data_IF_217659237716
#
_entry.id   IF_217659237716
#
_cell.length_a   1.000
_cell.length_b   1.000
_cell.length_c   1.000
_cell.angle_alpha   90.00
_cell.angle_beta   90.00
_cell.angle_gamma   90.00
#
_symmetry.space_group_name_H-M   'P 1'
#
loop_
_entity.id
_entity.type
_entity.pdbx_description
1 polymer ?
#
# COMPACT_ATOMS: atom_id res chain seq x y z
N UNK A 1 12.52 19.29 5.10
CA UNK A 1 11.64 18.25 5.99
C UNK A 1 11.96 16.87 6.21
N UNK A 2 13.54 16.00 5.70
CA UNK A 2 13.90 15.21 5.85
C UNK A 2 14.67 14.48 6.29
N UNK A 3 14.89 15.00 7.64
CA UNK A 3 15.97 15.01 8.70
C UNK A 3 16.00 13.65 9.17
N UNK A 4 14.60 13.19 9.73
CA UNK A 4 14.39 11.71 10.60
C UNK A 4 14.32 10.45 9.75
N UNK A 5 14.16 10.47 8.54
CA UNK A 5 14.44 9.31 7.98
C UNK A 5 15.33 8.23 8.65
N UNK A 6 16.69 8.80 9.24
CA UNK A 6 17.93 7.91 9.02
C UNK A 6 17.69 7.64 10.74
N UNK A 7 16.91 6.67 11.08
CA UNK A 7 17.20 5.80 12.57
C UNK A 7 18.00 4.75 11.97
N UNK A 8 18.86 4.76 12.25
CA UNK A 8 19.78 3.26 11.55
C UNK A 8 19.94 2.63 13.08
N UNK A 9 19.09 3.09 13.98
CA UNK A 9 18.65 1.49 15.54
C UNK A 9 17.67 0.73 14.99
N UNK A 10 18.66 -0.25 14.87
CA UNK A 10 17.82 -2.23 14.86
C UNK A 10 16.69 -1.95 15.54
N UNK A 11 15.63 -1.55 15.53
CA UNK A 11 14.45 -1.69 16.28
C UNK A 11 13.97 -2.82 17.19
N UNK A 12 14.45 -3.32 18.10
CA UNK A 12 14.34 -4.62 18.87
C UNK A 12 12.99 -4.98 18.52
N UNK A 13 12.95 -5.88 18.03
CA UNK A 13 11.38 -6.80 18.52
C UNK A 13 11.00 -7.00 19.40
N UNK A 14 10.39 -6.04 20.14
CA UNK A 14 9.25 -6.66 21.94
C UNK A 14 8.76 -7.53 21.06
N UNK A 15 8.68 -8.29 21.86
CA UNK A 15 7.77 -9.77 21.43
C UNK A 15 6.61 -9.20 22.28
N UNK A 16 6.01 -8.81 21.91
CA UNK A 16 4.16 -8.31 22.38
C UNK A 16 3.21 -9.05 22.07
N UNK A 17 3.05 -9.91 23.47
CA UNK A 17 2.05 -10.91 23.38
C UNK A 17 0.20 -10.07 22.96
N UNK A 18 0.14 -10.42 21.64
CA UNK A 18 -1.15 -9.51 20.90
C UNK A 18 -2.54 -9.84 21.20
N UNK A 19 -2.36 -10.69 22.16
CA UNK A 19 -3.67 -10.88 23.22
C UNK A 19 -3.66 -9.86 24.42
N UNK A 20 -2.89 -9.25 24.52
CA UNK A 20 -3.10 -8.45 25.78
C UNK A 20 -3.85 -6.75 25.04
N UNK A 21 -5.12 -6.65 26.12
CA UNK A 21 -5.55 -6.10 25.64
C UNK A 21 -5.71 -4.68 26.78
N UNK A 22 -4.93 -4.77 27.38
CA UNK A 22 -4.37 -3.45 28.74
C UNK A 22 -3.61 -2.20 27.90
N UNK A 23 -2.81 -2.62 26.83
CA UNK A 23 -2.10 -1.73 25.99
C UNK A 23 -2.73 -1.72 24.46
N UNK A 24 -3.02 -0.66 24.29
CA UNK A 24 -3.66 0.03 23.11
C UNK A 24 -3.06 -0.11 21.81
N UNK A 25 -3.61 -0.34 20.83
CA UNK A 25 -3.51 -0.96 19.17
C UNK A 25 -4.06 0.15 18.39
N UNK A 26 -3.00 -0.16 17.08
CA UNK A 26 -3.51 0.64 16.21
C UNK A 26 -3.99 -0.07 14.79
N UNK A 27 -4.73 -0.04 13.75
CA UNK A 27 -5.22 -0.65 13.07
C UNK A 27 -5.87 -0.19 11.80
N UNK A 28 -6.38 -0.37 10.53
CA UNK A 28 -6.55 0.22 9.73
C UNK A 28 -8.37 -0.46 9.15
N UNK A 29 -8.99 0.41 9.10
CA UNK A 29 -10.30 -0.24 8.32
C UNK A 29 -10.05 -0.90 7.25
N UNK A 30 -10.44 -2.20 6.97
CA UNK A 30 -10.44 -2.78 6.18
C UNK A 30 -11.16 -2.89 4.62
N UNK A 31 -11.61 -1.42 4.31
CA UNK A 31 -12.22 -1.04 3.20
C UNK A 31 -11.52 -0.85 1.84
N UNK A 32 -12.27 -1.47 1.10
CA UNK A 32 -11.99 -0.64 -0.31
C UNK A 32 -10.65 -1.59 -1.00
N UNK A 33 -10.52 -1.48 -2.61
CA UNK A 33 -10.02 -2.79 -3.38
C UNK A 33 -8.39 -3.34 -3.03
N UNK A 34 -7.85 -3.69 -3.57
CA UNK A 34 -6.83 -4.67 -3.63
C UNK A 34 -5.44 -3.10 -3.10
N UNK A 35 -5.72 -1.87 -4.17
CA UNK A 35 -4.57 -1.20 -3.94
C UNK A 35 -4.44 -0.45 -2.39
N UNK A 36 -5.91 0.10 -2.21
CA UNK A 36 -6.49 0.75 -0.97
C UNK A 36 -5.75 -0.02 0.45
N UNK A 37 -6.08 -1.63 0.25
CA UNK A 37 -5.40 -2.45 1.63
C UNK A 37 -4.09 -2.49 1.28
N UNK A 38 -3.47 -2.36 0.11
CA UNK A 38 -1.45 -2.44 -0.04
C UNK A 38 -1.29 -1.19 0.98
N UNK A 39 -2.23 -0.18 0.42
CA UNK A 39 -1.61 1.08 0.78
C UNK A 39 -1.58 1.22 2.40
N UNK A 40 -3.15 0.86 2.44
CA UNK A 40 -3.32 0.93 4.27
C UNK A 40 -2.37 -0.50 5.29
N UNK A 41 -1.85 -1.35 4.76
CA UNK A 41 -0.95 -1.94 4.92
C UNK A 41 0.58 -1.45 5.05
N UNK A 42 1.10 -0.57 4.42
CA UNK A 42 1.85 -0.11 4.44
C UNK A 42 2.07 1.03 5.13
N UNK A 43 1.05 1.73 5.04
CA UNK A 43 0.54 3.05 6.06
C UNK A 43 0.74 2.37 7.79
N UNK A 44 0.00 1.31 8.01
CA UNK A 44 0.37 0.75 9.43
C UNK A 44 1.67 0.53 9.81
N UNK A 45 2.56 -0.10 8.46
CA UNK A 45 4.03 -0.60 8.98
C UNK A 45 4.77 0.57 9.08
N UNK A 46 4.80 2.05 8.78
CA UNK A 46 5.06 3.24 9.01
C UNK A 46 4.73 3.39 10.14
N UNK A 47 3.64 3.03 10.98
CA UNK A 47 3.39 3.92 11.76
C UNK A 47 4.73 3.23 12.93
N UNK A 48 4.21 2.10 12.45
CA UNK A 48 5.61 0.96 13.33
C UNK A 48 6.22 1.32 13.76
N UNK A 49 7.08 1.05 12.28
CA UNK A 49 8.60 1.54 12.16
C UNK A 49 9.43 2.79 13.02
N UNK A 50 8.26 3.83 12.62
CA UNK A 50 8.55 5.56 12.97
C UNK A 50 7.98 5.80 14.34
N UNK A 51 7.05 5.16 15.37
CA UNK A 51 6.26 5.48 16.31
C UNK A 51 6.50 4.50 17.66
N UNK A 52 7.17 3.06 17.18
CA UNK A 52 8.21 1.96 17.98
C UNK A 52 6.28 1.46 18.60
N UNK A 53 4.94 1.77 17.86
CA UNK A 53 3.46 1.68 18.31
C UNK A 53 3.17 0.22 18.12
N UNK A 54 2.13 -0.45 19.13
CA UNK A 54 1.44 -1.48 18.72
C UNK A 54 0.67 -1.48 17.71
N UNK A 55 0.63 -2.00 16.65
CA UNK A 55 -0.47 -2.06 15.46
C UNK A 55 -0.94 -3.41 15.03
N UNK A 56 -1.71 -3.89 14.67
CA UNK A 56 -2.22 -4.91 13.98
C UNK A 56 -3.06 -5.12 12.48
N UNK A 57 -2.82 -6.13 11.97
CA UNK A 57 -3.89 -6.12 10.70
C UNK A 57 -5.16 -6.88 10.73
N UNK A 58 -6.28 -5.61 10.45
CA UNK A 58 -7.56 -6.73 10.97
C UNK A 58 -7.84 -7.56 9.79
N UNK A 59 -8.18 -8.76 10.42
CA UNK A 59 -8.61 -10.02 9.78
C UNK A 59 -8.90 -10.09 8.53
N UNK A 60 -9.98 -9.16 7.76
CA UNK A 60 -10.10 -9.27 6.54
C UNK A 60 -9.37 -8.49 5.34
N UNK A 61 -8.61 -7.83 6.18
CA UNK A 61 -7.67 -7.02 5.08
C UNK A 61 -6.56 -8.31 5.30
N UNK A 62 -5.78 -8.67 6.06
CA UNK A 62 -5.48 -10.20 6.30
C UNK A 62 -5.93 -11.49 4.90
N UNK A 63 -6.98 -11.85 5.32
CA UNK A 63 -7.55 -12.63 4.14
C UNK A 63 -7.64 -12.03 2.64
N UNK A 64 -7.06 -10.75 2.71
CA UNK A 64 -7.35 -9.98 1.48
C UNK A 64 -5.78 -10.14 0.76
N UNK A 65 -5.15 -10.18 1.57
CA UNK A 65 -3.80 -9.65 1.12
C UNK A 65 -2.54 -10.86 1.46
N UNK A 66 -2.58 -11.81 2.74
CA UNK A 66 -2.22 -13.02 2.52
C UNK A 66 -1.75 -14.21 1.90
N UNK A 67 -3.18 -14.58 0.93
CA UNK A 67 -3.11 -15.19 -0.14
C UNK A 67 -1.57 -14.99 -1.30
N UNK A 68 -1.43 -13.55 -1.22
CA UNK A 68 -0.51 -13.26 -2.27
C UNK A 68 0.81 -12.69 -1.74
N UNK A 69 0.75 -12.27 -0.48
CA UNK A 69 1.58 -11.33 -0.16
C UNK A 69 1.95 -12.00 1.21
N UNK A 70 3.24 -11.95 1.53
CA UNK A 70 4.30 -12.32 3.23
C UNK A 70 3.27 -10.72 3.65
N UNK A 71 2.86 -10.92 5.08
CA UNK A 71 2.59 -10.38 5.58
C UNK A 71 3.25 -10.12 6.98
N UNK A 72 4.25 -9.49 7.83
CA UNK A 72 5.20 -9.26 8.86
C UNK A 72 4.22 -8.48 10.24
N UNK A 73 3.31 -7.56 9.47
CA UNK A 73 2.56 -7.14 10.38
C UNK A 73 1.33 -8.36 11.53
N UNK A 74 0.96 -8.35 12.73
CA UNK A 74 0.46 -9.43 13.30
C UNK A 74 -0.95 -9.32 12.92
N UNK A 75 -1.54 -9.88 13.06
CA UNK A 75 -3.27 -10.10 13.11
C UNK A 75 -3.35 -10.34 14.41
N UNK A 76 -4.44 -9.85 14.66
CA UNK A 76 -5.31 -9.57 16.24
C UNK A 76 -6.64 -9.76 15.85
N UNK A 77 -7.27 -10.83 16.92
CA UNK A 77 -8.69 -11.30 16.97
C UNK A 77 -9.22 -11.23 18.55
N UNK A 78 -8.24 -10.48 18.85
CA UNK A 78 -8.84 -9.48 20.47
C UNK A 78 -10.30 -8.85 20.05
N UNK A 79 -11.03 -8.66 21.43
CA UNK A 79 -12.64 -8.88 21.64
C UNK A 79 -11.92 -6.69 21.62
N UNK A 80 -10.67 -6.37 22.37
CA UNK A 80 -10.25 -4.94 22.40
C UNK A 80 -9.98 -4.03 21.10
N UNK A 81 -9.70 -5.31 20.25
CA UNK A 81 -9.75 -4.81 18.51
C UNK A 81 -10.89 -4.84 17.61
N UNK A 82 -11.63 -5.62 18.27
CA UNK A 82 -12.74 -5.71 16.94
C UNK A 82 -13.96 -5.03 18.23
N UNK A 83 -14.37 -4.71 19.37
CA UNK A 83 -15.65 -4.44 19.65
C UNK A 83 -15.44 -2.74 20.44
N UNK A 84 -14.20 -2.50 20.78
CA UNK A 84 -14.08 -1.35 21.48
C UNK A 84 -13.07 -0.44 21.03
N UNK A 85 -13.42 0.26 19.45
CA UNK A 85 -12.65 0.90 18.36
C UNK A 85 -13.49 2.61 18.61
N UNK A 86 -11.97 3.30 18.87
CA UNK A 86 -11.96 4.93 18.80
C UNK A 86 -11.38 5.04 17.20
N UNK A 87 -12.16 6.16 16.34
CA UNK A 87 -11.87 5.83 15.15
C UNK A 87 -11.23 7.39 14.75
N UNK A 88 -10.03 7.16 13.85
CA UNK A 88 -9.34 8.39 13.55
C UNK A 88 -8.59 8.56 12.59
N UNK A 89 -8.35 9.88 12.10
CA UNK A 89 -7.83 9.60 10.57
C UNK A 89 -6.25 9.60 10.34
N UNK A 90 -5.80 9.12 8.98
CA UNK A 90 -4.13 8.45 9.30
C UNK A 90 -3.15 9.76 9.98
N UNK A 91 -3.49 10.78 9.20
CA UNK A 91 -3.19 11.94 9.11
C UNK A 91 -2.83 12.33 10.78
N UNK A 92 -4.29 13.20 11.35
CA UNK A 92 -3.95 12.90 12.69
C UNK A 92 -3.29 12.45 13.67
N UNK A 93 -3.56 11.18 13.90
CA UNK A 93 -2.89 9.72 14.12
C UNK A 93 -1.38 9.95 14.44
N UNK A 94 -0.89 10.33 12.80
CA UNK A 94 0.74 10.52 12.55
C UNK A 94 1.28 11.38 13.41
N UNK A 95 0.15 12.63 13.05
CA UNK A 95 1.05 13.95 13.86
C UNK A 95 0.59 13.82 15.51
N UNK A 96 -0.09 13.12 16.01
CA UNK A 96 0.13 13.37 17.59
C UNK A 96 0.93 12.31 18.23
N UNK A 97 1.59 11.05 17.26
CA UNK A 97 2.70 10.49 17.70
C UNK A 97 3.87 10.78 17.31
N UNK A 98 3.63 11.98 16.22
CA UNK A 98 5.47 12.42 15.76
C UNK A 98 5.43 13.54 16.84
N UNK A 99 4.48 14.51 16.97
CA UNK A 99 4.55 15.36 18.42
C UNK A 99 5.21 14.48 19.39
N UNK A 100 4.59 13.73 19.94
CA UNK A 100 5.19 12.64 20.94
C UNK A 100 6.75 12.27 21.00
N UNK A 101 7.60 11.92 19.34
CA UNK A 101 8.18 11.46 19.43
C UNK A 101 9.31 12.66 19.77
N UNK A 102 9.56 13.66 18.78
CA UNK A 102 9.94 15.15 18.75
C UNK A 102 10.08 15.94 20.23
N UNK A 103 8.93 15.27 21.48
CA UNK A 103 9.10 15.72 22.29
C UNK A 103 10.34 14.62 23.17
N UNK A 104 10.43 13.54 22.22
CA UNK A 104 11.40 12.64 23.31
C UNK A 104 10.34 12.38 23.83
N UNK A 105 9.01 11.77 23.80
CA UNK A 105 8.20 10.90 24.69
C UNK A 105 7.90 9.45 23.98
N UNK A 106 7.81 8.78 25.04
CA UNK A 106 6.86 7.42 24.35
C UNK A 106 5.54 7.94 23.68
N UNK A 107 5.84 7.86 22.06
CA UNK A 107 4.47 7.75 21.06
C UNK A 107 3.44 6.26 21.94
N UNK A 108 3.25 5.59 22.29
CA UNK A 108 2.48 4.34 22.74
C UNK A 108 2.24 4.99 23.70
N UNK A 109 3.03 5.18 24.78
CA UNK A 109 1.89 6.07 25.94
C UNK A 109 0.45 7.27 25.48
N UNK A 110 0.87 7.58 24.23
CA UNK A 110 -0.39 8.81 24.11
C UNK A 110 -1.28 8.05 23.49
N UNK A 111 -1.75 6.61 23.16
CA UNK A 111 -2.68 5.80 22.67
C UNK A 111 -3.32 5.41 23.98
N UNK A 112 -4.20 6.86 24.36
CA UNK A 112 -5.35 6.37 25.48
C UNK A 112 -6.33 4.93 25.48
N UNK A 113 -6.32 4.85 24.38
CA UNK A 113 -7.74 3.47 23.43
C UNK A 113 -6.76 3.27 21.78
N UNK A 114 -7.37 1.47 21.61
CA UNK A 114 -7.41 1.32 20.69
C UNK A 114 -8.10 2.06 19.41
N UNK A 115 -7.63 2.62 18.35
CA UNK A 115 -7.71 3.49 17.43
C UNK A 115 -7.27 2.49 15.97
N UNK A 116 -9.04 2.38 15.39
CA UNK A 116 -9.43 2.93 13.80
C UNK A 116 -8.92 3.42 13.14
N UNK A 117 -8.07 3.55 11.64
CA UNK A 117 -7.87 4.62 11.11
C UNK A 117 -8.84 4.21 9.83
N UNK A 118 -10.09 4.90 9.80
CA UNK A 118 -10.75 5.08 9.23
C UNK A 118 -10.98 5.89 7.65
N UNK A 119 -9.99 6.78 7.12
CA UNK A 119 -9.74 6.48 5.78
C UNK A 119 -8.82 5.41 5.19
N UNK A 120 -8.57 6.19 3.96
CA UNK A 120 -7.66 4.98 3.06
C UNK A 120 -6.13 6.23 2.64
N UNK A 121 -5.62 6.16 3.67
CA UNK A 121 -3.61 6.58 4.04
C UNK A 121 -3.51 5.99 2.56
N UNK A 122 -2.29 6.70 1.23
CA UNK A 122 -1.54 6.03 1.14
C UNK A 122 -0.20 7.26 0.99
N UNK A 123 0.65 7.05 1.76
CA UNK A 123 1.92 8.06 1.60
C UNK A 123 2.55 8.21 0.43
N UNK A 124 2.11 8.70 -0.20
CA UNK A 124 2.90 8.10 -1.61
C UNK A 124 4.27 8.55 -1.96
N UNK A 125 4.58 9.38 -1.49
CA UNK A 125 5.97 10.35 -1.62
C UNK A 125 6.61 9.42 -0.69
N UNK A 126 6.62 8.92 1.17
CA UNK A 126 7.50 8.45 1.46
C UNK A 126 7.39 7.12 0.81
N UNK A 127 6.43 6.18 0.15
CA UNK A 127 6.66 5.07 -0.40
C UNK A 127 7.24 5.12 -1.33
N UNK A 128 6.96 5.93 -2.34
CA UNK A 128 7.90 6.33 -3.60
C UNK A 128 9.25 6.44 -3.51
N UNK A 129 9.86 7.37 -2.12
CA UNK A 129 11.39 7.69 -1.85
C UNK A 129 11.62 6.68 -0.73
N UNK A 130 11.53 5.29 -0.82
CA UNK A 130 11.62 4.43 0.01
C UNK A 130 11.14 2.84 -0.72
N UNK A 131 11.13 3.21 -1.59
CA UNK A 131 10.55 1.64 -2.55
C UNK A 131 10.78 0.28 -2.19
N UNK A 132 11.90 0.09 -1.89
CA UNK A 132 12.86 -0.57 -1.86
C UNK A 132 12.83 -1.47 -0.43
N UNK A 133 12.60 -0.54 0.71
CA UNK A 133 12.34 -0.91 2.02
C UNK A 133 10.67 -1.37 1.67
N UNK A 134 9.65 -1.04 1.29
CA UNK A 134 8.34 -1.18 1.11
C UNK A 134 8.19 -2.80 0.63
N UNK A 135 8.53 -3.00 -0.55
CA UNK A 135 8.33 -3.93 -1.45
C UNK A 135 9.49 -5.62 -0.63
N UNK A 136 10.30 -5.11 0.76
CA UNK A 136 10.44 -6.54 1.14
C UNK A 136 9.76 -6.56 2.52
N UNK A 137 8.63 -5.30 2.86
CA UNK A 137 7.93 -5.57 4.05
C UNK A 137 6.07 -5.91 3.51
N UNK A 138 6.08 -5.86 2.21
CA UNK A 138 4.85 -6.62 1.75
C UNK A 138 5.47 -7.27 0.55
N UNK A 139 6.45 -8.54 0.44
CA UNK A 139 6.83 -9.02 -0.68
C UNK A 139 5.84 -10.30 -1.07
N UNK A 140 5.83 -10.54 -2.39
CA UNK A 140 4.89 -11.39 -3.12
C UNK A 140 5.46 -13.30 -2.34
N UNK A 141 4.38 -13.99 -2.04
CA UNK A 141 4.92 -15.03 -1.89
C UNK A 141 5.38 -15.91 -2.77
N UNK A 142 6.92 -16.79 -2.99
CA UNK A 142 7.21 -17.45 -4.27
C UNK A 142 6.04 -17.74 -5.09
N UNK A 143 5.45 -18.68 -4.68
CA UNK A 143 4.15 -19.22 -5.66
C UNK A 143 3.52 -18.29 -6.53
N UNK A 144 2.88 -17.11 -5.52
CA UNK A 144 2.21 -15.78 -6.51
C UNK A 144 3.51 -15.21 -7.46
N UNK A 145 4.82 -15.30 -7.54
CA UNK A 145 5.68 -14.83 -8.38
C UNK A 145 6.30 -15.96 -9.54
N UNK A 146 5.78 -17.13 -9.14
CA UNK A 146 6.35 -18.09 -10.13
C UNK A 146 4.85 -18.27 -10.80
N UNK A 147 3.59 -17.81 -10.64
CA UNK A 147 2.04 -17.73 -11.14
C UNK A 147 2.67 -16.59 -11.95
N UNK A 148 2.95 -15.44 -11.69
CA UNK A 148 2.98 -14.30 -12.32
C UNK A 148 4.04 -14.39 -13.61
N UNK A 149 4.92 -14.93 -13.30
CA UNK A 149 5.97 -15.40 -14.35
C UNK A 149 5.67 -15.99 -15.77
N UNK A 150 4.72 -17.53 -15.11
CA UNK A 150 4.63 -18.42 -15.55
C UNK A 150 3.62 -17.55 -16.93
N UNK A 151 2.54 -17.13 -16.35
CA UNK A 151 1.54 -15.79 -16.70
C UNK A 151 2.05 -14.96 -17.83
N UNK A 152 3.02 -14.70 -17.26
CA UNK A 152 4.14 -13.33 -18.29
C UNK A 152 4.84 -14.25 -19.56
N UNK A 153 5.22 -15.52 -18.94
CA UNK A 153 6.18 -16.39 -20.28
C UNK A 153 4.91 -16.42 -21.01
N UNK A 154 4.09 -17.29 -20.88
CA UNK A 154 3.25 -18.06 -21.59
C UNK A 154 2.35 -17.14 -22.54
N UNK A 155 2.48 -15.73 -21.98
CA UNK A 155 1.45 -14.75 -22.92
C UNK A 155 2.53 -13.98 -23.91
N UNK A 156 3.78 -13.74 -23.12
CA UNK A 156 4.57 -12.94 -24.13
C UNK A 156 5.34 -13.87 -25.25
N UNK A 157 5.51 -15.39 -25.05
CA UNK A 157 6.09 -16.49 -26.12
C UNK A 157 5.17 -16.58 -27.11
N UNK A 158 3.76 -16.04 -26.89
CA UNK A 158 3.09 -15.89 -27.81
C UNK A 158 3.25 -14.80 -29.06
N UNK A 159 3.43 -13.63 -28.61
CA UNK A 159 4.22 -12.46 -29.39
C UNK A 159 5.30 -12.69 -29.75
N UNK A 160 5.61 -12.93 -31.25
CA UNK A 160 6.49 -13.23 -32.35
C UNK A 160 8.14 -11.96 -32.05
N UNK A 161 9.12 -12.04 -31.66
CA UNK A 161 10.18 -11.47 -31.20
C UNK A 161 10.18 -10.67 -30.27
N UNK A 162 9.33 -11.01 -28.71
CA UNK A 162 9.34 -9.59 -28.35
C UNK A 162 10.19 -9.75 -27.26
N UNK A 163 11.45 -10.26 -27.30
CA UNK A 163 12.45 -10.67 -26.70
C UNK A 163 13.59 -9.12 -27.30
N UNK A 164 13.16 -8.95 -28.04
CA UNK A 164 13.96 -7.33 -28.85
C UNK A 164 12.98 -6.51 -28.98
N UNK A 165 11.77 -6.70 -28.07
CA UNK A 165 10.93 -5.41 -28.21
C UNK A 165 11.03 -4.73 -26.63
N UNK A 166 10.64 -3.34 -26.45
CA UNK A 166 10.45 -3.13 -25.01
C UNK A 166 9.14 -3.00 -24.97
N UNK A 167 8.86 -3.14 -23.61
CA UNK A 167 7.09 -3.34 -23.30
C UNK A 167 7.21 -2.72 -22.52
N UNK A 168 6.22 -2.21 -22.84
CA UNK A 168 5.04 -0.20 -22.02
C UNK A 168 3.77 -0.90 -21.48
N UNK A 169 3.80 -1.00 -19.96
CA UNK A 169 2.34 -1.38 -19.56
C UNK A 169 1.63 0.17 -19.38
N UNK A 170 0.61 -0.20 -19.83
CA UNK A 170 -0.64 0.92 -19.89
C UNK A 170 -1.78 0.41 -18.75
N UNK A 171 -2.40 1.05 -18.11
CA UNK A 171 -3.36 1.19 -16.80
C UNK A 171 -4.28 2.42 -16.98
N UNK A 172 -5.35 1.84 -17.51
CA UNK A 172 -6.12 2.49 -18.00
C UNK A 172 -7.70 2.29 -16.71
N UNK A 173 -7.84 3.10 -15.92
CA UNK A 173 -8.88 3.67 -14.36
C UNK A 173 -10.23 4.36 -15.26
N UNK A 174 -11.36 2.92 -15.06
CA UNK A 174 -12.62 3.75 -15.61
C UNK A 174 -14.09 3.57 -14.65
N UNK A 175 -14.55 2.31 -15.11
CA UNK A 175 -15.54 1.81 -13.69
C UNK A 175 -16.17 2.96 -13.08
N UNK A 176 -16.34 2.67 -11.70
CA UNK A 176 -16.58 4.11 -10.50
C UNK A 176 -15.37 4.57 -10.78
N UNK A 177 -14.58 4.23 -10.83
CA UNK A 177 -13.44 5.89 -10.47
C UNK A 177 -13.85 7.32 -11.73
N UNK A 178 -14.28 7.18 -12.98
CA UNK A 178 -15.26 8.13 -13.46
C UNK A 178 -16.22 9.04 -12.82
N UNK A 179 -16.78 8.31 -12.32
CA UNK A 179 -17.89 9.23 -10.67
C UNK A 179 -16.76 9.45 -9.44
N UNK A 180 -15.70 8.91 -8.94
CA UNK A 180 -15.38 9.56 -8.00
C UNK A 180 -14.61 10.28 -8.12
N UNK A 181 -13.62 10.37 -9.53
CA UNK A 181 -12.77 12.04 -9.97
C UNK A 181 -14.18 12.68 -10.28
N UNK A 182 -15.48 12.73 -11.20
CA UNK A 182 -16.22 13.70 -11.17
C UNK A 182 -16.96 14.15 -9.48
N UNK A 183 -16.92 13.60 -8.90
CA UNK A 183 -17.89 13.90 -7.82
C UNK A 183 -16.68 14.63 -6.47
N UNK A 184 -15.79 13.47 -6.18
CA UNK A 184 -14.93 14.40 -5.13
C UNK A 184 -14.09 15.27 -4.93
N UNK A 185 -13.71 14.82 -6.35
CA UNK A 185 -12.19 15.77 -7.15
C UNK A 185 -12.90 16.76 -8.06
N UNK A 186 -13.86 17.04 -8.22
CA UNK A 186 -14.19 17.92 -9.63
C UNK A 186 -13.18 18.20 -10.62
N UNK A 187 -12.87 16.88 -11.21
CA UNK A 187 -11.68 16.68 -12.41
C UNK A 187 -12.22 15.73 -13.57
N UNK A 188 -12.06 15.86 -14.91
CA UNK A 188 -12.13 14.98 -15.81
C UNK A 188 -10.65 13.94 -15.65
N UNK A 189 -11.61 13.05 -16.60
CA UNK A 189 -10.77 11.98 -16.50
C UNK A 189 -9.95 12.18 -18.15
N UNK A 190 -8.54 11.24 -18.09
CA UNK A 190 -8.01 11.44 -19.40
C UNK A 190 -8.71 10.72 -20.46
N UNK A 191 -8.66 11.89 -21.63
CA UNK A 191 -8.74 11.50 -23.13
C UNK A 191 -8.44 10.09 -24.02
N UNK A 192 -9.11 9.84 -25.09
CA UNK A 192 -8.48 8.66 -25.71
C UNK A 192 -7.31 9.29 -26.86
N UNK A 193 -7.35 10.82 -26.54
CA UNK A 193 -6.39 11.52 -27.40
C UNK A 193 -4.50 11.73 -26.43
N UNK A 194 -5.41 11.61 -25.23
CA UNK A 194 -4.02 11.52 -24.07
C UNK A 194 -3.28 10.10 -24.20
N UNK A 195 -4.05 8.89 -24.53
CA UNK A 195 -3.60 7.52 -24.50
C UNK A 195 -2.82 7.54 -26.46
N UNK A 196 -3.84 8.14 -27.14
CA UNK A 196 -3.17 7.97 -28.32
C UNK A 196 -2.03 8.40 -28.58
N UNK A 197 -1.61 9.99 -27.95
CA UNK A 197 -0.55 10.86 -28.10
C UNK A 197 0.46 9.76 -27.53
N UNK A 198 0.35 9.57 -26.10
CA UNK A 198 1.86 8.41 -25.50
C UNK A 198 1.80 7.21 -26.15
N UNK A 199 1.19 6.29 -26.61
CA UNK A 199 1.24 5.31 -27.33
C UNK A 199 1.99 5.95 -28.50
N UNK A 200 2.11 6.57 -29.57
CA UNK A 200 2.83 7.47 -30.30
C UNK A 200 4.08 7.95 -30.03
N UNK A 201 4.24 8.61 -28.60
CA UNK A 201 5.66 8.85 -28.25
C UNK A 201 6.69 7.85 -28.06
N UNK A 202 6.14 6.40 -28.02
CA UNK A 202 6.75 5.73 -27.35
C UNK A 202 7.03 4.53 -28.64
N UNK A 203 5.92 4.71 -29.75
CA UNK A 203 6.24 4.02 -30.76
C UNK A 203 7.35 4.78 -31.37
N UNK A 204 7.59 5.86 -31.55
CA UNK A 204 9.08 6.70 -32.30
C UNK A 204 9.68 6.26 -31.48
N UNK A 205 9.75 7.09 -29.68
CA UNK A 205 11.09 6.96 -29.19
C UNK A 205 11.97 5.52 -29.30
N UNK A 206 11.06 4.45 -29.59
CA UNK A 206 11.70 3.04 -29.90
C UNK A 206 11.48 2.30 -31.00
N UNK A 207 11.67 3.50 -32.11
CA UNK A 207 11.33 3.17 -33.79
C UNK A 207 10.12 2.06 -34.00
N UNK A 208 9.45 1.42 -33.36
CA UNK A 208 7.82 1.20 -33.26
C UNK A 208 8.56 -0.30 -32.75
N UNK A 209 9.57 -0.10 -32.34
CA UNK A 209 10.09 -2.12 -31.10
C UNK A 209 9.39 -2.15 -30.13
N UNK A 210 8.17 -1.79 -29.26
CA UNK A 210 7.27 -2.11 -28.65
C UNK A 210 6.38 -2.46 -28.47
N UNK A 211 6.26 -3.36 -27.44
CA UNK A 211 4.62 -3.82 -27.09
C UNK A 211 3.99 -3.03 -25.74
N UNK A 212 3.03 -3.17 -26.19
CA UNK A 212 1.72 -2.35 -25.21
C UNK A 212 1.08 -3.59 -24.64
N UNK A 213 1.37 -3.41 -22.63
CA UNK A 213 0.66 -4.38 -22.01
C UNK A 213 -0.73 -3.81 -21.65
N UNK A 214 -1.39 -3.55 -21.83
CA UNK A 214 -2.80 -2.69 -21.09
C UNK A 214 -3.46 -3.83 -20.24
N UNK A 215 -4.02 -3.10 -18.71
CA UNK A 215 -4.88 -2.99 -18.45
C UNK A 215 -5.61 -2.36 -18.09
N UNK A 216 -6.66 -2.76 -17.61
CA UNK A 216 -8.15 -2.17 -17.82
C UNK A 216 -8.96 -2.48 -17.24
N UNK A 217 -10.01 -1.78 -16.45
CA UNK A 217 -11.19 -2.35 -15.70
C UNK A 217 -12.53 -2.04 -16.31
N UNK A 218 -12.33 -1.34 -17.73
CA UNK A 218 -13.31 -1.37 -18.60
C UNK A 218 -13.52 -2.41 -19.08
N UNK A 219 -13.91 -3.09 -19.90
CA UNK A 219 -14.38 -4.30 -20.28
C UNK A 219 -13.88 -3.90 -21.95
#
# INVERSE_FOLDING_TARGET
MLSIYKRNDKIMLRNTNHSDCSISYVTMNPRGGLGNQICQYLSLALLKDFFDIRVAIHPKMYDKLSPNFKTSIPVSNSSCFIKDFAKISYNTLYSMLYKEAVNKRTPQDALKVSYHIENYPCPAEILIQNRQYFKEMLSLHNHTQQKITEYIKNNLWKLQNYENKVLISIHVRRTDYLRHMNILYQRSVLTPCYYINAINFYRKRYDNQVIFLLSSDDP
#
